data_IF_757735876438
#
_entry.id   IF_757735876438
#
_cell.length_a   1.000
_cell.length_b   1.000
_cell.length_c   1.000
_cell.angle_alpha   90.00
_cell.angle_beta   90.00
_cell.angle_gamma   90.00
#
_symmetry.space_group_name_H-M   'P 1'
#
loop_
_entity.id
_entity.type
_entity.pdbx_description
1 polymer ?
#
# COMPACT_ATOMS: atom_id res chain seq x y z
N UNK A 1 28.02 12.45 -4.56
CA UNK A 1 26.69 13.23 -4.72
C UNK A 1 26.11 13.82 -3.29
N UNK A 2 25.51 14.71 -3.35
CA UNK A 2 24.82 15.39 -2.02
C UNK A 2 23.84 14.74 -0.89
N UNK A 3 24.30 14.69 0.14
CA UNK A 3 23.23 13.94 1.22
C UNK A 3 22.42 14.62 1.38
N UNK A 4 22.05 16.01 1.06
CA UNK A 4 21.31 16.94 1.72
C UNK A 4 19.93 16.52 0.82
N UNK A 5 19.63 15.44 -0.15
CA UNK A 5 18.16 14.98 -0.67
C UNK A 5 17.98 13.70 0.17
N UNK A 6 18.82 12.76 0.99
CA UNK A 6 17.96 11.32 1.44
C UNK A 6 17.04 11.73 2.77
N UNK A 7 16.66 12.93 3.35
CA UNK A 7 15.53 13.48 3.89
C UNK A 7 14.79 13.29 3.14
N UNK A 8 14.87 14.02 2.09
CA UNK A 8 13.63 14.08 1.16
C UNK A 8 13.20 13.00 0.70
N UNK A 9 13.73 12.33 0.08
CA UNK A 9 13.45 10.77 -0.37
C UNK A 9 12.77 9.83 0.92
N UNK A 10 13.07 10.07 2.06
CA UNK A 10 12.73 9.30 3.17
C UNK A 10 11.36 10.05 3.68
N UNK A 11 11.08 11.22 3.37
CA UNK A 11 9.81 11.67 3.85
C UNK A 11 8.85 11.41 2.57
N UNK A 12 8.72 11.69 1.75
CA UNK A 12 8.16 11.30 0.74
C UNK A 12 7.78 9.73 0.67
N UNK A 13 8.75 8.52 0.58
CA UNK A 13 8.83 7.61 0.69
C UNK A 13 7.59 7.20 1.84
N UNK A 14 7.76 7.76 3.16
CA UNK A 14 6.97 7.31 4.03
C UNK A 14 5.32 8.39 4.35
N UNK A 15 5.59 9.37 2.94
CA UNK A 15 4.15 10.09 2.97
C UNK A 15 3.43 9.06 1.93
N UNK A 16 3.71 8.46 1.09
CA UNK A 16 3.23 7.61 0.50
C UNK A 16 2.85 5.92 0.92
N UNK A 17 3.68 5.50 1.57
CA UNK A 17 3.88 4.42 2.48
C UNK A 17 2.64 3.91 3.57
N UNK A 18 2.49 5.04 4.29
CA UNK A 18 1.83 5.19 5.36
C UNK A 18 0.30 5.21 5.52
N UNK A 19 0.01 6.02 4.24
CA UNK A 19 -1.69 6.31 3.88
C UNK A 19 -1.95 4.96 3.07
N UNK A 20 -1.06 4.83 2.26
CA UNK A 20 -1.36 3.57 1.44
C UNK A 20 -1.36 2.45 1.81
N UNK A 21 -0.66 2.16 3.07
CA UNK A 21 -1.06 0.80 4.23
C UNK A 21 -2.26 1.15 4.94
N UNK A 22 -2.43 2.06 5.15
CA UNK A 22 -3.47 2.37 6.29
C UNK A 22 -4.95 2.17 5.17
N UNK A 23 -4.93 2.25 4.08
CA UNK A 23 -6.15 2.02 3.06
C UNK A 23 -6.18 0.87 2.59
N UNK A 24 -5.63 0.78 2.53
CA UNK A 24 -5.35 -1.50 2.57
C UNK A 24 -5.81 -2.10 3.86
N UNK A 25 -5.41 -1.29 4.71
CA UNK A 25 -5.83 -2.10 6.22
C UNK A 25 -7.43 -1.81 6.25
N UNK A 26 -7.89 -0.72 5.80
CA UNK A 26 -9.54 -0.34 5.91
C UNK A 26 -10.06 -0.96 4.43
N UNK A 27 -9.78 -1.61 3.56
CA UNK A 27 -10.16 -2.15 2.47
C UNK A 27 -10.35 -3.74 3.18
N UNK A 28 -8.88 -4.45 3.80
CA UNK A 28 -9.12 -5.84 4.26
C UNK A 28 -10.01 -6.18 5.58
N UNK A 29 -10.44 -4.50 6.23
CA UNK A 29 -11.21 -4.55 7.13
C UNK A 29 -12.75 -4.59 6.79
N UNK A 30 -13.29 -4.17 5.65
CA UNK A 30 -14.08 -3.54 4.75
C UNK A 30 -14.73 -5.35 4.46
N UNK A 31 -13.27 -6.06 3.66
CA UNK A 31 -13.71 -7.19 3.19
C UNK A 31 -14.42 -8.38 4.16
N UNK A 32 -13.80 -8.09 5.40
CA UNK A 32 -13.89 -9.05 6.31
C UNK A 32 -14.94 -8.85 7.12
N UNK A 33 -15.82 -7.83 7.25
CA UNK A 33 -17.22 -7.37 7.26
C UNK A 33 -17.86 -8.04 6.46
N UNK A 34 -17.80 -7.61 5.14
CA UNK A 34 -18.74 -8.12 3.93
C UNK A 34 -18.71 -9.50 4.09
N UNK A 35 -17.93 -10.26 4.16
CA UNK A 35 -17.70 -12.03 4.66
C UNK A 35 -18.66 -12.10 5.71
N UNK A 36 -19.11 -11.40 6.94
CA UNK A 36 -19.53 -11.65 7.75
C UNK A 36 -21.15 -11.40 7.66
N UNK A 37 -20.97 -10.11 6.77
CA UNK A 37 -22.35 -9.50 7.19
C UNK A 37 -23.20 -9.71 5.35
N UNK A 38 -23.05 -9.99 4.31
CA UNK A 38 -23.70 -9.73 3.56
C UNK A 38 -23.94 -11.37 2.90
N UNK A 39 -25.21 -11.30 1.86
CA UNK A 39 -25.43 -12.53 1.73
C UNK A 39 -24.82 -13.40 0.21
N UNK A 40 -24.35 -14.68 0.79
CA UNK A 40 -23.90 -15.91 -0.07
C UNK A 40 -24.83 -16.04 -1.44
N UNK A 41 -25.86 -15.45 -1.77
CA UNK A 41 -26.82 -15.58 -2.79
C UNK A 41 -27.23 -14.40 -3.09
N UNK A 42 -27.34 -14.11 -4.68
CA UNK A 42 -28.24 -12.92 -4.54
C UNK A 42 -29.34 -12.79 -4.42
N UNK A 43 -29.09 -11.17 -3.63
CA UNK A 43 -30.89 -10.68 -3.05
C UNK A 43 -31.05 -9.76 -3.66
N UNK A 44 -31.90 -10.27 -4.97
CA UNK A 44 -33.10 -8.83 -5.60
C UNK A 44 -33.55 -7.72 -4.96
N UNK A 45 -33.87 -8.03 -3.52
CA UNK A 45 -34.60 -6.93 -2.80
C UNK A 45 -33.56 -5.97 -1.83
N UNK A 46 -32.43 -6.12 -1.73
CA UNK A 46 -31.38 -5.44 -1.54
C UNK A 46 -30.42 -5.27 -2.37
N UNK A 47 -30.83 -5.11 -4.14
CA UNK A 47 -30.03 -4.58 -5.42
C UNK A 47 -28.32 -5.41 -4.98
N UNK A 48 -28.33 -6.54 -4.37
CA UNK A 48 -27.08 -7.20 -4.10
C UNK A 48 -26.76 -8.64 -4.99
N UNK A 49 -26.78 -7.94 -6.42
CA UNK A 49 -26.52 -8.73 -7.54
C UNK A 49 -24.75 -9.36 -8.12
N UNK A 50 -24.52 -8.47 -7.46
CA UNK A 50 -22.78 -8.26 -7.84
C UNK A 50 -21.82 -9.23 -7.02
N UNK A 51 -21.37 -10.32 -7.87
CA UNK A 51 -20.40 -11.29 -6.81
C UNK A 51 -19.22 -10.91 -6.60
N UNK A 52 -18.90 -10.91 -5.31
CA UNK A 52 -17.43 -10.36 -5.17
C UNK A 52 -16.50 -11.78 -4.23
N UNK A 53 -15.69 -11.88 -4.41
CA UNK A 53 -14.76 -13.18 -4.17
C UNK A 53 -14.02 -12.79 -2.97
N UNK A 54 -14.10 -13.20 -1.69
CA UNK A 54 -13.41 -12.98 -0.61
C UNK A 54 -12.93 -14.27 -0.04
N UNK A 55 -11.41 -14.69 -0.26
CA UNK A 55 -10.85 -15.63 0.32
C UNK A 55 -11.55 -17.04 -0.37
N UNK A 56 -11.97 -17.06 -1.51
CA UNK A 56 -12.50 -18.23 -2.05
C UNK A 56 -13.78 -18.36 -1.77
N UNK A 57 -14.77 -17.58 -0.53
CA UNK A 57 -15.85 -17.36 -0.23
C UNK A 57 -16.97 -16.63 -1.46
N UNK A 58 -17.51 -16.35 -2.03
CA UNK A 58 -18.41 -15.70 -2.93
C UNK A 58 -19.68 -14.76 -2.03
N UNK A 59 -19.38 -13.83 -1.66
CA UNK A 59 -20.43 -12.87 -1.65
C UNK A 59 -20.97 -11.71 -2.58
N UNK A 60 -22.44 -11.17 -2.02
CA UNK A 60 -22.70 -10.29 -3.21
C UNK A 60 -23.08 -9.09 -2.68
N UNK A 61 -22.65 -8.14 -3.20
CA UNK A 61 -22.56 -6.92 -2.66
C UNK A 61 -23.48 -6.09 -3.67
N UNK A 62 -23.89 -4.69 -3.67
CA UNK A 62 -24.10 -3.67 -4.48
C UNK A 62 -23.41 -3.01 -5.64
N UNK A 63 -23.65 -2.89 -7.02
CA UNK A 63 -22.73 -2.50 -8.08
C UNK A 63 -22.17 -1.05 -7.34
N UNK A 64 -22.69 -0.08 -6.44
CA UNK A 64 -22.04 0.98 -5.71
C UNK A 64 -21.30 0.68 -5.04
N UNK A 65 -21.54 -0.22 -3.77
CA UNK A 65 -20.13 -1.20 -2.85
C UNK A 65 -18.96 -1.61 -3.71
N UNK A 66 -19.25 -2.54 -4.63
CA UNK A 66 -18.03 -2.97 -5.17
C UNK A 66 -17.17 -1.78 -5.77
N UNK A 67 -17.89 -0.48 -6.54
CA UNK A 67 -16.96 0.25 -6.95
C UNK A 67 -16.48 1.33 -6.34
N UNK A 68 -16.85 1.12 -5.02
CA UNK A 68 -16.16 1.87 -3.97
C UNK A 68 -14.93 1.34 -3.47
N UNK A 69 -15.33 -0.09 -2.98
CA UNK A 69 -13.95 -0.94 -2.00
C UNK A 69 -13.06 -0.96 -3.19
N UNK A 70 -13.49 -1.44 -4.59
CA UNK A 70 -12.61 -1.55 -5.98
C UNK A 70 -11.51 -0.17 -6.04
N UNK A 71 -12.22 1.01 -5.69
CA UNK A 71 -11.50 1.85 -6.23
C UNK A 71 -10.58 2.48 -4.73
N UNK A 72 -10.83 2.42 -3.65
CA UNK A 72 -10.16 2.48 -2.92
C UNK A 72 -9.02 1.24 -2.20
N UNK A 73 -9.49 -0.16 -3.00
CA UNK A 73 -8.02 -1.15 -3.08
C UNK A 73 -7.09 -0.32 -4.11
N UNK A 74 -7.49 -0.38 -5.54
CA UNK A 74 -6.47 -0.05 -5.92
C UNK A 74 -6.15 1.60 -5.85
N UNK A 75 -6.49 2.52 -5.16
CA UNK A 75 -5.69 3.85 -4.88
C UNK A 75 -4.67 3.55 -3.83
N UNK A 76 -5.40 2.81 -2.76
CA UNK A 76 -4.20 2.38 -1.90
C UNK A 76 -3.27 1.91 -2.04
N UNK A 77 -3.59 0.62 -3.12
CA UNK A 77 -2.27 -0.45 -3.43
C UNK A 77 -1.20 1.10 -4.28
N UNK A 78 -1.66 1.74 -5.24
CA UNK A 78 -1.27 2.23 -6.35
C UNK A 78 -0.62 3.42 -5.18
N UNK A 79 -1.10 4.08 -4.05
CA UNK A 79 -0.05 4.96 -3.31
C UNK A 79 1.11 3.87 -2.87
N UNK A 80 0.18 3.01 -1.94
CA UNK A 80 1.56 2.11 -1.21
C UNK A 80 2.81 1.96 -2.46
N UNK A 81 2.66 1.10 -3.73
CA UNK A 81 4.00 1.21 -4.58
C UNK A 81 4.15 1.99 -4.59
N UNK A 82 3.92 3.67 -5.07
CA UNK A 82 4.67 4.97 -4.97
C UNK A 82 6.01 5.05 -3.95
N UNK A 83 4.77 4.36 -2.63
CA UNK A 83 6.20 4.45 -1.16
C UNK A 83 7.13 3.64 -1.32
N UNK A 84 6.73 1.92 -1.79
CA UNK A 84 7.87 1.10 -1.81
C UNK A 84 8.96 1.86 -2.69
N UNK A 85 8.49 1.90 -3.75
CA UNK A 85 9.79 2.70 -4.90
C UNK A 85 10.47 3.61 -4.37
N UNK A 86 9.94 4.68 -3.81
CA UNK A 86 10.80 6.12 -3.62
C UNK A 86 12.04 5.30 -1.69
N UNK A 87 11.25 4.02 -1.43
CA UNK A 87 12.05 3.54 -0.08
C UNK A 87 13.04 2.92 -0.52
N UNK A 88 12.64 2.14 -1.97
CA UNK A 88 14.22 0.91 -2.43
C UNK A 88 14.89 2.32 -3.00
N UNK A 89 14.73 3.38 -3.29
CA UNK A 89 15.65 4.24 -3.79
C UNK A 89 16.37 5.53 -2.90
N UNK A 90 15.79 5.58 -1.56
CA UNK A 90 16.39 5.88 -0.63
C UNK A 90 17.36 4.94 -0.07
N UNK A 91 16.67 3.45 -0.06
CA UNK A 91 17.86 2.65 0.82
C UNK A 91 19.33 2.40 -0.01
N UNK A 92 18.73 2.81 -1.53
CA UNK A 92 20.27 2.60 -2.52
C UNK A 92 21.02 3.70 -1.94
N UNK A 93 20.64 4.95 -2.00
CA UNK A 93 21.23 6.04 -1.72
C UNK A 93 21.72 6.32 -0.38
N UNK A 94 20.93 5.68 0.58
CA UNK A 94 21.80 5.38 1.80
C UNK A 94 22.96 4.63 1.95
N UNK A 95 22.73 3.52 0.93
CA UNK A 95 23.91 2.38 1.26
C UNK A 95 25.40 3.23 0.60
N UNK A 96 25.05 3.71 -0.54
CA UNK A 96 25.78 4.86 -1.40
C UNK A 96 26.80 5.57 -0.03
N UNK A 97 26.06 6.47 0.49
CA UNK A 97 26.71 7.69 1.33
C UNK A 97 27.28 6.69 2.83
N UNK A 98 26.64 5.90 3.21
CA UNK A 98 27.18 4.62 4.06
C UNK A 98 29.26 4.16 3.49
N UNK A 99 28.81 3.57 2.83
CA UNK A 99 29.66 3.07 2.17
C UNK A 99 30.80 4.08 1.85
N UNK A 100 31.17 5.26 1.32
CA UNK A 100 31.54 6.57 1.03
C UNK A 100 32.00 7.09 2.24
N UNK A 101 31.73 7.08 3.09
CA UNK A 101 31.74 7.04 4.56
C UNK A 101 32.77 5.90 5.10
N UNK A 102 32.46 4.83 4.96
CA UNK A 102 33.69 3.85 5.62
C UNK A 102 34.77 4.26 5.20
N UNK A 103 34.51 3.91 3.55
CA UNK A 103 36.13 4.35 2.80
C UNK A 103 36.54 5.04 3.27
N UNK A 104 36.45 6.21 3.77
CA UNK A 104 37.23 7.33 3.87
C UNK A 104 37.51 7.17 5.19
N UNK A 105 36.94 6.67 6.34
CA UNK A 105 37.39 6.29 7.31
C UNK A 105 38.61 5.62 7.69
N UNK A 106 38.23 4.29 6.64
CA UNK A 106 39.59 3.18 6.28
C UNK A 106 40.83 4.01 6.02
N UNK A 107 40.59 4.68 4.82
CA UNK A 107 41.21 5.44 4.18
C UNK A 107 42.55 6.83 5.00
N UNK A 108 41.78 6.90 6.41
CA UNK A 108 42.34 8.40 7.31
C UNK A 108 42.69 7.52 8.15
N UNK A 109 42.91 5.95 8.43
CA UNK A 109 43.47 5.36 9.06
C UNK A 109 44.54 4.97 8.82
N UNK A 110 45.20 4.87 7.58
CA UNK A 110 46.15 4.18 6.76
C UNK A 110 47.45 5.32 6.62
#
# INVERSE_FOLDING_TARGET
>A
MSSKKLPLYKFFALLFLIPGLFGLIVSAVISTSYLATLPRDPDPAAMRMTPREIHGVTVYETQAEDQTLSWLEYASMGVFLMGIALGVVYLEKWSEVRQARLDREILGQA
#
